data_IF_597202918363
#
_entry.id   IF_597202918363
#
_cell.length_a   1.000
_cell.length_b   1.000
_cell.length_c   1.000
_cell.angle_alpha   90.00
_cell.angle_beta   90.00
_cell.angle_gamma   90.00
#
_symmetry.space_group_name_H-M   'P 1'
#
loop_
_entity.id
_entity.type
_entity.pdbx_description
1 polymer ?
#
# COMPACT_ATOMS: atom_id res chain seq x y z
N UNK A 1 -17.85 73.06 -33.84
CA UNK A 1 -16.91 72.35 -32.83
C UNK A 1 -17.58 70.61 -32.64
N UNK A 2 -17.31 69.91 -33.07
CA UNK A 2 -18.17 68.45 -32.68
C UNK A 2 -17.21 67.74 -31.36
N UNK A 3 -18.22 68.14 -30.52
CA UNK A 3 -17.68 67.39 -29.18
C UNK A 3 -17.91 65.53 -29.66
N UNK A 4 -16.70 64.93 -29.65
CA UNK A 4 -16.75 63.58 -29.20
C UNK A 4 -17.07 62.60 -27.67
N UNK A 5 -18.11 62.78 -27.65
CA UNK A 5 -18.38 61.84 -26.38
C UNK A 5 -17.75 60.49 -26.21
N UNK A 6 -17.04 60.75 -25.39
CA UNK A 6 -16.41 59.35 -24.85
C UNK A 6 -17.49 58.71 -23.98
N UNK A 7 -17.57 56.80 -24.65
CA UNK A 7 -18.50 56.26 -23.71
C UNK A 7 -17.31 55.30 -23.00
N UNK A 8 -18.02 55.50 -21.93
CA UNK A 8 -17.27 55.09 -20.48
C UNK A 8 -17.89 53.64 -21.31
N UNK A 9 -16.73 52.47 -20.74
CA UNK A 9 -17.03 51.41 -21.22
C UNK A 9 -17.66 51.13 -19.33
N UNK A 10 -18.84 50.51 -19.11
CA UNK A 10 -18.99 50.41 -17.86
C UNK A 10 -18.59 49.18 -17.55
N UNK A 11 -17.16 48.85 -16.94
CA UNK A 11 -16.76 47.49 -16.75
C UNK A 11 -17.85 46.41 -15.34
N UNK A 12 -18.46 46.04 -16.43
CA UNK A 12 -19.61 45.19 -15.37
C UNK A 12 -18.82 43.67 -15.25
N UNK A 13 -17.95 43.51 -14.06
CA UNK A 13 -17.14 42.77 -13.30
C UNK A 13 -18.45 41.72 -12.57
N UNK A 14 -19.53 40.91 -13.06
CA UNK A 14 -19.91 40.42 -12.47
C UNK A 14 -19.28 38.36 -12.56
N UNK A 15 -19.32 38.43 -11.29
CA UNK A 15 -18.54 36.62 -11.36
C UNK A 15 -19.51 35.73 -11.82
N UNK A 16 -19.38 34.63 -12.67
CA UNK A 16 -20.04 34.21 -13.33
C UNK A 16 -20.53 33.09 -12.13
N UNK A 17 -21.18 33.03 -11.18
CA UNK A 17 -21.24 31.45 -10.49
C UNK A 17 -21.67 30.38 -10.38
N UNK A 18 -22.71 30.39 -11.94
CA UNK A 18 -22.95 28.96 -12.70
C UNK A 18 -21.33 28.31 -12.80
N UNK A 19 -20.89 29.01 -13.73
CA UNK A 19 -19.38 28.66 -14.30
C UNK A 19 -18.35 28.16 -12.64
N UNK A 20 -18.48 28.85 -11.50
CA UNK A 20 -17.69 28.75 -10.31
C UNK A 20 -18.01 27.37 -9.54
N UNK A 21 -19.68 26.84 -9.93
CA UNK A 21 -20.55 26.23 -9.15
C UNK A 21 -20.01 24.66 -9.46
N UNK A 22 -19.81 24.90 -11.22
CA UNK A 22 -19.30 23.99 -12.01
C UNK A 22 -17.93 23.32 -11.60
N UNK A 23 -17.05 24.24 -11.67
CA UNK A 23 -15.66 24.03 -11.01
C UNK A 23 -15.60 23.59 -9.56
N UNK A 24 -16.42 23.72 -8.52
CA UNK A 24 -16.35 22.85 -7.27
C UNK A 24 -17.03 21.56 -7.48
N UNK A 25 -17.96 21.69 -8.43
CA UNK A 25 -18.75 20.32 -8.03
C UNK A 25 -18.04 18.78 -8.99
N UNK A 26 -17.02 19.69 -9.93
CA UNK A 26 -16.13 18.80 -10.45
C UNK A 26 -15.12 18.62 -9.37
N UNK A 27 -14.55 18.89 -8.56
CA UNK A 27 -13.61 18.84 -7.08
C UNK A 27 -14.05 17.84 -6.34
N UNK A 28 -15.33 18.22 -5.91
CA UNK A 28 -16.10 17.28 -5.46
C UNK A 28 -16.14 15.84 -5.65
N UNK A 29 -16.70 15.56 -7.19
CA UNK A 29 -16.64 13.97 -7.68
C UNK A 29 -15.40 13.56 -7.65
N UNK A 30 -13.97 14.25 -8.27
CA UNK A 30 -12.95 13.93 -7.97
C UNK A 30 -12.46 13.40 -6.91
N UNK A 31 -12.30 13.96 -5.56
CA UNK A 31 -12.40 13.56 -4.02
C UNK A 31 -13.20 12.07 -3.81
N UNK A 32 -14.61 12.16 -4.51
CA UNK A 32 -15.45 11.29 -3.81
C UNK A 32 -15.15 9.72 -4.65
N UNK A 33 -14.58 10.09 -5.77
CA UNK A 33 -13.95 9.01 -6.86
C UNK A 33 -12.54 8.60 -6.41
N UNK A 34 -11.67 9.52 -5.75
CA UNK A 34 -10.31 9.27 -5.33
C UNK A 34 -10.17 8.02 -3.86
N UNK A 35 -11.72 8.25 -3.55
CA UNK A 35 -11.36 7.60 -1.88
C UNK A 35 -11.76 6.13 -1.76
N UNK A 36 -12.34 5.54 -2.72
CA UNK A 36 -12.49 4.00 -2.55
C UNK A 36 -11.63 3.40 -3.28
N UNK A 37 -10.44 3.80 -4.01
CA UNK A 37 -8.76 3.20 -4.49
C UNK A 37 -8.19 2.55 -3.40
N UNK A 38 -8.35 2.99 -1.63
CA UNK A 38 -7.73 3.17 -1.09
C UNK A 38 -7.87 1.36 -0.47
N UNK A 39 -8.70 0.62 -0.89
CA UNK A 39 -8.77 -0.40 -0.82
C UNK A 39 -8.67 -1.50 -1.85
N UNK A 40 -6.94 -1.53 -1.87
CA UNK A 40 -5.78 -2.80 -2.73
C UNK A 40 -5.59 -3.62 -1.31
N UNK A 41 -6.55 -4.36 -1.12
CA UNK A 41 -5.92 -5.79 -0.26
C UNK A 41 -6.38 -7.04 -1.27
N UNK A 42 -5.19 -7.57 -1.29
CA UNK A 42 -5.09 -8.86 -1.96
C UNK A 42 -6.05 -9.64 0.00
N UNK A 43 -7.25 -10.10 -1.30
CA UNK A 43 -8.76 -11.16 -0.52
C UNK A 43 -6.93 -12.84 -0.37
N UNK A 44 -6.15 -12.44 0.61
CA UNK A 44 -5.39 -13.60 1.17
C UNK A 44 -6.14 -14.76 2.00
N UNK A 45 -6.84 -15.57 1.34
CA UNK A 45 -6.91 -16.50 2.45
C UNK A 45 -6.34 -16.87 3.41
N UNK A 46 -5.72 -16.95 4.37
CA UNK A 46 -5.01 -17.17 5.13
C UNK A 46 -5.55 -18.50 5.76
N UNK A 47 -5.04 -19.49 5.35
CA UNK A 47 -5.64 -20.70 6.25
C UNK A 47 -5.80 -20.51 8.07
N UNK A 48 -6.62 -20.86 8.16
CA UNK A 48 -6.72 -21.04 9.94
C UNK A 48 -6.41 -21.95 10.27
N UNK A 49 -4.41 -21.87 10.79
CA UNK A 49 -4.00 -22.78 11.25
C UNK A 49 -4.57 -22.61 12.83
N UNK A 50 -5.14 -23.89 13.50
CA UNK A 50 -5.44 -24.06 14.23
C UNK A 50 -3.72 -24.06 14.85
N UNK A 51 -3.98 -23.12 15.89
CA UNK A 51 -2.52 -22.93 16.23
C UNK A 51 -2.31 -23.24 18.25
N UNK A 52 -2.41 -24.68 17.62
CA UNK A 52 -1.79 -25.64 19.08
C UNK A 52 -0.47 -25.07 19.60
N UNK A 53 -0.68 -25.01 20.79
CA UNK A 53 0.94 -24.38 21.42
C UNK A 53 1.96 -24.87 20.89
N UNK A 54 2.78 -24.61 20.30
CA UNK A 54 3.67 -25.04 20.00
C UNK A 54 4.91 -25.32 20.94
N UNK A 55 4.80 -26.35 21.54
CA UNK A 55 5.98 -26.98 22.08
C UNK A 55 6.96 -27.06 21.24
N UNK A 56 7.91 -26.00 21.43
CA UNK A 56 9.59 -25.62 20.69
C UNK A 56 10.14 -27.11 20.60
N UNK A 57 10.54 -26.75 19.21
CA UNK A 57 12.55 -27.36 18.80
C UNK A 57 11.76 -28.47 17.73
N UNK A 58 11.28 -28.43 16.49
CA UNK A 58 11.44 -29.11 15.60
C UNK A 58 11.28 -29.13 13.87
N UNK A 59 11.41 -27.43 13.74
CA UNK A 59 10.88 -26.73 12.47
C UNK A 59 11.85 -25.30 12.34
N UNK A 60 12.22 -25.13 10.86
CA UNK A 60 13.17 -24.39 10.40
C UNK A 60 12.55 -22.55 10.91
N UNK A 61 13.08 -22.06 10.90
CA UNK A 61 11.74 -20.87 11.35
C UNK A 61 12.82 -19.65 10.73
N UNK A 62 11.56 -18.96 9.72
CA UNK A 62 11.92 -17.56 8.57
C UNK A 62 11.47 -16.63 9.46
N UNK A 63 12.22 -15.61 9.73
CA UNK A 63 11.63 -14.29 10.45
C UNK A 63 11.80 -13.30 9.35
N UNK A 64 10.84 -12.17 9.25
CA UNK A 64 11.10 -11.20 8.11
C UNK A 64 10.85 -9.95 8.93
N UNK A 65 11.73 -8.98 9.21
CA UNK A 65 11.66 -7.93 9.88
C UNK A 65 10.99 -6.71 9.41
N UNK A 66 10.50 -5.93 9.54
CA UNK A 66 9.54 -4.63 9.22
C UNK A 66 10.25 -3.95 7.99
N UNK A 67 11.77 -4.31 8.34
CA UNK A 67 13.01 -3.43 7.79
C UNK A 67 12.91 -4.16 5.97
N UNK A 68 12.13 -5.55 5.86
CA UNK A 68 12.09 -6.32 4.98
C UNK A 68 13.53 -7.37 5.07
N UNK A 69 14.37 -7.33 5.80
CA UNK A 69 15.31 -8.19 6.11
C UNK A 69 15.00 -9.60 6.77
N UNK A 70 15.47 -10.80 6.33
CA UNK A 70 15.43 -11.78 6.47
C UNK A 70 15.93 -12.61 7.70
N UNK A 71 15.52 -13.47 8.70
CA UNK A 71 16.26 -13.97 9.97
C UNK A 71 15.92 -15.34 9.80
N UNK A 72 17.08 -16.36 10.29
CA UNK A 72 16.68 -18.12 10.00
C UNK A 72 17.38 -18.24 11.18
N UNK A 73 16.69 -19.06 11.66
CA UNK A 73 16.71 -19.67 13.09
C UNK A 73 16.66 -18.96 14.20
N UNK A 74 17.89 -18.92 15.27
CA UNK A 74 18.34 -18.07 16.13
C UNK A 74 18.56 -17.11 15.76
N UNK A 75 18.17 -16.22 14.84
CA UNK A 75 18.43 -14.67 13.91
C UNK A 75 19.51 -14.72 13.55
N UNK A 76 19.68 -15.53 12.20
CA UNK A 76 21.26 -15.44 11.28
C UNK A 76 20.32 -14.53 10.24
N UNK A 77 20.75 -13.37 9.86
CA UNK A 77 20.42 -12.51 8.61
C UNK A 77 20.78 -12.81 7.98
N UNK A 78 19.90 -13.38 6.84
CA UNK A 78 20.37 -13.13 5.38
C UNK A 78 19.54 -12.58 4.05
N UNK A 79 20.87 -11.87 3.39
CA UNK A 79 20.00 -11.41 2.45
C UNK A 79 18.73 -12.36 1.46
N UNK A 80 17.52 -11.63 0.75
CA UNK A 80 16.79 -12.37 -0.12
C UNK A 80 17.67 -13.45 -1.25
N UNK A 81 18.66 -13.21 -1.77
CA UNK A 81 19.77 -13.91 -2.31
C UNK A 81 20.18 -14.57 -1.86
N UNK A 82 20.71 -15.05 -1.05
CA UNK A 82 21.37 -16.03 -0.28
C UNK A 82 20.23 -16.58 0.23
N UNK A 83 19.28 -16.63 1.16
CA UNK A 83 18.07 -16.92 1.62
C UNK A 83 17.46 -17.86 0.32
N UNK A 84 17.61 -17.10 -1.31
CA UNK A 84 16.68 -17.67 -2.01
C UNK A 84 17.74 -19.07 -2.56
N UNK A 85 18.96 -19.31 -2.80
CA UNK A 85 20.19 -20.11 -3.17
C UNK A 85 19.58 -21.23 -1.54
N UNK A 86 19.75 -20.70 -0.65
CA UNK A 86 19.85 -21.80 0.57
C UNK A 86 18.87 -22.01 0.81
N UNK A 87 17.67 -21.87 0.70
CA UNK A 87 16.85 -22.13 1.10
C UNK A 87 15.89 -24.02 0.31
N UNK A 88 16.35 -24.25 -0.88
CA UNK A 88 16.28 -25.44 -1.15
C UNK A 88 17.15 -26.16 -0.48
N UNK A 89 18.05 -25.79 0.09
CA UNK A 89 19.15 -27.18 0.38
C UNK A 89 18.25 -27.21 2.03
N UNK A 90 18.40 -26.32 2.59
CA UNK A 90 17.47 -26.26 3.96
C UNK A 90 15.96 -26.68 4.21
N UNK A 91 15.52 -26.35 2.94
CA UNK A 91 14.13 -27.23 2.85
C UNK A 91 14.03 -28.47 2.50
N UNK A 92 15.28 -28.89 1.74
CA UNK A 92 15.29 -30.45 1.65
C UNK A 92 15.82 -31.43 3.05
N UNK A 93 16.94 -30.65 3.64
CA UNK A 93 17.30 -31.24 4.80
C UNK A 93 16.15 -31.27 6.33
N UNK A 94 15.33 -30.49 5.97
CA UNK A 94 13.83 -30.34 7.42
C UNK A 94 12.54 -29.98 6.94
N UNK A 95 12.87 -30.82 5.41
CA UNK A 95 11.14 -30.89 4.82
C UNK A 95 10.47 -31.89 6.00
N UNK A 96 10.54 -32.46 7.00
CA UNK A 96 9.94 -33.75 7.31
C UNK A 96 9.59 -32.81 8.36
N UNK A 97 9.84 -31.46 8.84
CA UNK A 97 10.06 -30.89 10.64
C UNK A 97 9.16 -29.49 10.25
N UNK A 98 8.70 -29.23 9.19
CA UNK A 98 8.09 -27.87 8.75
C UNK A 98 8.98 -26.43 9.05
N UNK A 99 8.45 -25.54 8.33
CA UNK A 99 8.49 -24.31 8.30
C UNK A 99 7.76 -23.46 9.00
N UNK A 100 8.36 -22.64 9.60
CA UNK A 100 7.86 -21.64 10.82
C UNK A 100 7.84 -20.17 10.22
N UNK A 101 6.90 -19.66 9.63
CA UNK A 101 7.42 -18.33 9.19
C UNK A 101 6.65 -17.25 9.91
N UNK A 102 7.38 -16.48 10.34
CA UNK A 102 6.98 -15.57 11.38
C UNK A 102 7.57 -14.00 10.90
N UNK A 103 6.65 -12.88 10.83
CA UNK A 103 6.52 -11.63 10.59
C UNK A 103 6.35 -10.23 11.82
N UNK A 104 6.93 -9.59 12.00
CA UNK A 104 7.35 -8.32 12.97
C UNK A 104 6.26 -7.29 12.40
#
# INVERSE_FOLDING_TARGET
MSRRRHRRFELNADINVVSLIDVMLLLLVIFMITAPMMQGGVDIALPRAEARPITSKSGMTVTVTRDGGILVDDGTPMTYAEFRAAFQTLARDRAQQGLYLRAD
#
